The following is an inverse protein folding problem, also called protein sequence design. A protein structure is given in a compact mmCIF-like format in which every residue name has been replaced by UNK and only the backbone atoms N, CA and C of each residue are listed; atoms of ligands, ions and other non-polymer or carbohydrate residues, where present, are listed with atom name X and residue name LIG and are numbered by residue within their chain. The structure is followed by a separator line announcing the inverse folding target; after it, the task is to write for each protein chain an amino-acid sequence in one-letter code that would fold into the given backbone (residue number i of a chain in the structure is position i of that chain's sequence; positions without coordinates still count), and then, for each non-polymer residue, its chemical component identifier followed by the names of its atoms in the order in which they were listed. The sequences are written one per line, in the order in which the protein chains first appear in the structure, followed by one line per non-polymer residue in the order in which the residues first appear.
data_IF_074483439731
#
_entry.id   IF_074483439731
#
_cell.length_a   1.000
_cell.length_b   1.000
_cell.length_c   1.000
_cell.angle_alpha   90.00
_cell.angle_beta   90.00
_cell.angle_gamma   90.00
#
_symmetry.space_group_name_H-M   'P 1'
#
loop_
_entity.id
_entity.type
_entity.pdbx_description
1 polymer ?
#
# COMPACT_ATOMS: atom_id res chain seq x y z
N UNK A 1 7.70 13.48 -17.60
CA UNK A 1 7.58 12.49 -15.88
C UNK A 1 6.46 12.21 -16.23
N UNK A 2 5.78 10.79 -16.23
CA UNK A 2 4.49 10.53 -16.17
C UNK A 2 3.80 11.20 -14.90
N UNK A 3 2.69 11.59 -14.91
CA UNK A 3 1.71 11.56 -14.21
C UNK A 3 1.63 10.58 -13.01
N UNK A 4 1.43 10.82 -11.43
CA UNK A 4 0.58 9.10 -10.69
C UNK A 4 -0.37 9.46 -10.88
N UNK A 5 -1.38 8.23 -10.73
CA UNK A 5 -2.42 8.03 -10.42
C UNK A 5 -3.25 7.83 -8.87
N UNK A 6 -3.56 8.92 -8.05
CA UNK A 6 -4.27 8.72 -7.14
C UNK A 6 -5.82 7.81 -7.01
N UNK A 7 -5.72 7.35 -6.08
CA UNK A 7 -7.42 6.46 -6.27
C UNK A 7 -7.56 6.53 -4.19
N UNK A 8 -8.98 7.01 -4.43
CA UNK A 8 -9.09 7.26 -2.73
C UNK A 8 -10.12 5.75 -2.39
N UNK A 9 -10.30 5.37 -1.27
CA UNK A 9 -10.79 4.38 -0.95
C UNK A 9 -11.96 5.21 0.36
N UNK A 10 -12.70 5.33 0.05
CA UNK A 10 -13.63 6.37 0.71
C UNK A 10 -15.25 5.68 1.19
N UNK A 11 -16.00 5.54 2.40
CA UNK A 11 -16.84 5.33 2.65
C UNK A 11 -17.72 6.41 3.78
N UNK A 12 -18.76 6.95 3.92
CA UNK A 12 -19.43 7.28 4.76
C UNK A 12 -19.67 7.02 6.13
N UNK A 13 -19.97 5.27 6.06
CA UNK A 13 -19.93 4.35 7.26
C UNK A 13 -18.83 3.75 7.64
N UNK A 14 -18.48 3.62 8.76
CA UNK A 14 -17.50 2.78 9.41
C UNK A 14 -18.01 1.49 9.11
N UNK A 15 -16.18 0.25 9.35
CA UNK A 15 -16.56 -0.83 9.50
C UNK A 15 -16.72 -1.72 7.84
N UNK A 16 -17.11 -0.75 6.98
CA UNK A 16 -17.37 -1.35 5.55
C UNK A 16 -16.25 -2.02 4.86
N UNK A 17 -14.52 -1.92 5.63
CA UNK A 17 -14.00 -2.55 4.73
C UNK A 17 -13.24 -1.90 3.78
N UNK A 18 -12.93 -0.91 3.74
CA UNK A 18 -12.32 0.52 3.26
C UNK A 18 -10.60 0.06 3.16
N UNK A 19 -10.23 -0.06 4.45
CA UNK A 19 -8.61 -0.27 4.93
C UNK A 19 -8.08 -1.50 4.17
N UNK A 20 -9.58 -2.92 4.13
CA UNK A 20 -8.74 -3.77 3.88
C UNK A 20 -8.85 -4.14 1.70
N UNK A 21 -9.70 -3.01 1.04
CA UNK A 21 -9.88 -3.12 0.22
C UNK A 21 -8.56 -2.46 -0.57
N UNK A 22 -8.28 -1.34 0.12
CA UNK A 22 -6.96 -0.46 -0.58
C UNK A 22 -5.59 -1.37 -0.05
N UNK A 23 -5.50 -2.28 1.01
CA UNK A 23 -4.32 -3.07 1.60
C UNK A 23 -4.37 -4.09 0.36
N UNK A 24 -5.53 -5.07 -0.07
CA UNK A 24 -5.20 -5.87 -1.09
C UNK A 24 -5.17 -5.33 -2.57
N UNK A 25 -5.75 -4.20 -3.15
CA UNK A 25 -5.05 -3.69 -4.03
C UNK A 25 -3.91 -2.69 -4.46
N UNK A 26 -3.83 -2.67 -3.29
CA UNK A 26 -1.89 -2.29 -3.07
C UNK A 26 -1.28 -3.56 -3.51
N UNK A 27 -1.48 -4.36 -2.88
CA UNK A 27 -0.71 -6.18 -2.87
C UNK A 27 -0.66 -6.56 -4.05
N UNK A 28 -2.08 -6.23 -4.90
CA UNK A 28 -2.18 -6.67 -6.36
C UNK A 28 -1.07 -5.71 -7.27
N UNK A 29 -1.29 -4.86 -7.22
CA UNK A 29 -1.23 -3.90 -8.06
C UNK A 29 1.09 -3.66 -8.01
N UNK A 30 1.18 -4.20 -6.79
CA UNK A 30 2.17 -4.50 -6.41
C UNK A 30 3.20 -5.24 -7.39
N UNK A 31 2.12 -6.83 -7.07
CA UNK A 31 2.74 -8.16 -7.64
C UNK A 31 2.37 -7.86 -9.08
N UNK A 32 1.82 -7.08 -9.84
CA UNK A 32 1.79 -6.72 -11.41
C UNK A 32 3.21 -5.89 -11.93
N UNK A 33 4.13 -5.02 -10.66
CA UNK A 33 4.69 -4.80 -11.26
C UNK A 33 4.96 -2.79 -10.87
N UNK A 34 4.12 -2.56 -10.47
CA UNK A 34 3.90 -1.28 -9.52
C UNK A 34 4.28 -0.45 -8.63
N UNK A 35 4.58 0.61 -8.72
CA UNK A 35 5.44 1.19 -7.34
C UNK A 35 3.85 2.02 -7.12
N UNK A 36 3.80 1.44 -5.79
CA UNK A 36 2.78 1.74 -4.61
C UNK A 36 3.12 2.11 -3.55
N UNK A 37 2.47 3.28 -3.27
CA UNK A 37 2.36 4.00 -2.03
C UNK A 37 0.97 4.38 -1.01
N UNK A 38 1.01 3.37 -0.42
CA UNK A 38 -0.40 3.69 0.54
C UNK A 38 -0.45 4.94 1.85
N UNK A 39 -1.26 5.27 2.01
CA UNK A 39 -1.20 6.69 2.96
C UNK A 39 -2.58 6.12 3.76
N UNK A 40 -2.79 5.97 4.75
CA UNK A 40 -3.73 6.03 5.65
C UNK A 40 -4.03 7.55 6.17
N UNK A 41 -4.97 8.03 5.74
CA UNK A 41 -5.92 9.28 6.18
C UNK A 41 -7.27 9.36 7.59
N UNK A 42 -7.19 8.14 8.33
CA UNK A 42 -7.49 8.11 9.60
C UNK A 42 -7.10 8.03 10.24
N UNK A 43 -6.63 9.16 10.75
CA UNK A 43 -5.75 9.71 11.58
C UNK A 43 -6.17 9.49 13.31
N UNK A 44 -7.44 9.05 13.76
CA UNK A 44 -7.99 9.10 14.61
C UNK A 44 -8.32 7.18 15.35
N UNK A 45 -8.17 6.61 13.72
CA UNK A 45 -8.20 5.27 14.33
C UNK A 45 -7.55 4.41 12.89
N UNK A 46 -5.90 4.91 12.49
CA UNK A 46 -5.11 3.95 11.65
C UNK A 46 -4.93 2.56 11.75
N UNK A 47 -5.46 2.08 10.87
CA UNK A 47 -5.50 0.80 10.16
C UNK A 47 -5.05 -0.11 9.54
N UNK A 48 -3.91 0.14 8.66
CA UNK A 48 -3.30 -0.10 7.38
C UNK A 48 -2.29 -0.86 8.04
N UNK A 49 -1.21 -0.28 8.85
CA UNK A 49 -0.12 -0.66 9.57
C UNK A 49 -0.66 -2.09 9.98
N UNK A 50 -1.56 -2.72 10.25
CA UNK A 50 -1.86 -4.05 10.53
C UNK A 50 -1.86 -5.40 9.47
N UNK A 51 -1.98 -4.87 8.59
CA UNK A 51 -2.07 -5.53 7.20
C UNK A 51 -0.81 -6.00 6.85
N UNK A 52 0.22 -5.42 6.85
CA UNK A 52 1.45 -5.33 6.69
C UNK A 52 2.57 -5.55 7.61
N UNK A 53 2.41 -5.43 8.76
CA UNK A 53 3.26 -5.97 10.19
C UNK A 53 4.08 -6.78 10.14
N UNK A 54 3.70 -8.03 9.39
CA UNK A 54 4.91 -9.10 9.26
C UNK A 54 5.75 -9.06 8.36
N UNK A 55 5.57 -8.26 7.64
CA UNK A 55 6.21 -7.55 6.43
C UNK A 55 6.95 -6.14 6.32
N UNK A 56 6.75 -5.73 7.30
CA UNK A 56 7.69 -3.97 7.90
C UNK A 56 9.00 -4.25 7.19
N UNK A 57 9.96 -3.79 6.67
CA UNK A 57 11.47 -4.02 6.84
C UNK A 57 11.92 -2.39 8.02
N UNK A 58 11.13 -2.01 8.23
CA UNK A 58 11.25 -0.93 9.35
C UNK A 58 10.02 -0.22 9.19
N UNK A 59 9.88 -0.75 11.21
CA UNK A 59 8.57 -0.96 11.90
C UNK A 59 8.95 0.33 12.65
N UNK A 60 9.69 1.21 13.14
CA UNK A 60 10.12 2.56 13.82
C UNK A 60 10.63 4.15 13.04
N UNK A 61 10.06 3.90 11.25
CA UNK A 61 10.22 4.91 10.39
C UNK A 61 8.56 6.06 11.25
N UNK A 62 8.87 6.89 11.42
CA UNK A 62 7.99 8.22 11.66
C UNK A 62 6.49 8.26 10.60
N UNK A 63 5.65 8.76 10.59
CA UNK A 63 5.06 8.40 9.71
C UNK A 63 3.83 9.80 9.03
N UNK A 64 3.05 9.71 8.66
CA UNK A 64 2.13 10.79 8.06
C UNK A 64 1.86 11.93 8.80
N UNK A 65 1.84 11.67 10.24
CA UNK A 65 1.88 12.92 11.33
C UNK A 65 3.08 13.58 11.56
N UNK A 66 3.40 12.81 11.68
CA UNK A 66 5.33 13.35 11.95
C UNK A 66 6.06 14.12 10.30
N UNK A 67 5.18 13.39 9.50
CA UNK A 67 5.58 14.09 7.71
C UNK A 67 5.15 15.44 7.89
N UNK A 68 3.92 15.89 7.99
CA UNK A 68 3.25 17.06 8.04
C UNK A 68 3.57 17.79 9.13
N UNK A 69 3.68 17.73 10.42
CA UNK A 69 4.42 18.10 11.49
C UNK A 69 5.68 19.28 11.17
N UNK A 70 6.83 18.08 10.27
CA UNK A 70 8.04 18.71 10.02
C UNK A 70 7.76 19.89 8.87
N UNK A 71 6.75 19.17 7.92
CA UNK A 71 6.61 20.62 6.92
C UNK A 71 5.92 21.72 7.43
N UNK A 72 5.12 21.57 8.20
CA UNK A 72 4.39 22.71 9.34
C UNK A 72 5.80 23.41 9.61
N UNK A 73 6.48 23.19 10.27
CA UNK A 73 7.84 23.90 10.64
C UNK A 73 8.87 23.81 9.86
N UNK A 74 8.50 24.10 8.73
CA UNK A 74 9.05 24.93 7.05
C UNK A 74 10.70 23.81 7.12
N UNK A 75 10.66 22.58 7.55
CA UNK A 75 11.63 21.74 7.20
C UNK A 75 11.44 21.44 5.84
N UNK A 76 12.18 20.78 4.86
CA UNK A 76 11.89 20.30 3.56
C UNK A 76 11.95 18.62 3.36
N UNK A 77 11.12 18.03 4.32
CA UNK A 77 11.19 16.56 4.25
C UNK A 77 10.91 15.90 3.49
N UNK A 78 11.48 15.25 3.03
CA UNK A 78 11.49 13.70 2.31
C UNK A 78 10.00 12.80 2.33
N UNK A 79 9.59 12.50 1.80
CA UNK A 79 8.43 11.46 2.24
C UNK A 79 8.98 9.82 2.41
N UNK A 80 9.88 9.80 1.58
CA UNK A 80 10.83 8.10 1.78
C UNK A 80 11.12 7.78 3.65
N UNK A 81 11.71 9.21 4.12
CA UNK A 81 11.91 9.46 5.34
C UNK A 81 11.11 9.04 6.31
N UNK A 82 9.96 9.12 5.96
CA UNK A 82 8.50 8.52 7.01
C UNK A 82 7.76 7.35 6.45
N UNK A 83 8.15 6.71 5.25
CA UNK A 83 7.41 5.50 4.70
C UNK A 83 8.35 4.64 5.47
N UNK A 84 7.13 3.57 6.21
CA UNK A 84 7.58 2.13 6.39
C UNK A 84 7.61 1.42 4.72
N UNK A 85 8.86 0.31 4.77
CA UNK A 85 8.89 -0.10 3.65
C UNK A 85 8.14 -1.51 3.15
N UNK A 86 7.52 -1.72 2.39
CA UNK A 86 7.36 -3.22 2.40
C UNK A 86 7.97 -3.74 0.99
N UNK A 87 8.48 -5.10 0.88
CA UNK A 87 8.81 -5.67 -0.38
C UNK A 87 8.13 -6.80 -0.46
N UNK A 88 7.11 -6.56 -1.04
CA UNK A 88 6.30 -8.15 -1.54
C UNK A 88 7.28 -9.00 -2.35
N UNK A 89 7.41 -9.83 -2.05
CA UNK A 89 8.20 -11.08 -3.17
C UNK A 89 7.41 -10.84 -4.35
N UNK A 90 8.34 -10.38 -5.51
CA UNK A 90 7.58 -10.71 -6.62
C UNK A 90 7.72 -12.26 -6.90
N UNK A 91 6.64 -12.72 -7.21
CA UNK A 91 6.83 -13.84 -8.15
C UNK A 91 7.18 -13.48 -9.26
N UNK A 92 8.05 -13.96 -10.09
CA UNK A 92 8.81 -13.59 -11.30
C UNK A 92 8.34 -14.83 -11.79
N UNK A 93 7.17 -14.51 -12.51
CA UNK A 93 6.42 -15.17 -13.75
C UNK A 93 7.20 -15.31 -14.90
N UNK A 94 7.60 -16.85 -14.33
CA UNK A 94 8.90 -17.18 -15.78
C UNK A 94 8.19 -17.26 -16.91
N UNK A 95 8.23 -15.70 -17.35
CA UNK A 95 7.93 -16.14 -18.88
C UNK A 95 6.43 -16.89 -19.19
N UNK A 96 5.33 -16.19 -19.46
CA UNK A 96 4.23 -16.14 -20.08
C UNK A 96 3.97 -15.14 -21.07
N UNK A 97 4.32 -15.03 -22.34
CA UNK A 97 3.90 -13.91 -23.19
C UNK A 97 2.59 -14.76 -24.00
N UNK A 98 1.44 -14.43 -23.39
CA UNK A 98 0.25 -15.15 -23.86
C UNK A 98 -0.91 -13.90 -23.23
N UNK A 99 -1.64 -13.26 -23.87
CA UNK A 99 -2.62 -12.06 -23.80
C UNK A 99 -3.88 -12.77 -23.40
N UNK A 100 -3.87 -13.64 -22.42
CA UNK A 100 -4.79 -14.52 -21.81
C UNK A 100 -4.79 -14.22 -20.51
N UNK A 101 -5.26 -12.65 -19.74
CA UNK A 101 -5.68 -12.41 -18.55
C UNK A 101 -7.30 -13.36 -18.41
N UNK A 102 -6.77 -13.95 -17.40
CA UNK A 102 -8.41 -15.15 -17.21
C UNK A 102 -8.71 -14.11 -15.91
N UNK A 103 -10.30 -13.50 -15.89
CA UNK A 103 -10.34 -12.27 -14.91
C UNK A 103 -10.86 -13.35 -13.17
N UNK A 104 -10.90 -14.75 -13.82
CA UNK A 104 -11.22 -15.29 -12.55
C UNK A 104 -10.62 -16.83 -11.96
N UNK A 105 -9.00 -16.41 -11.96
CA UNK A 105 -8.64 -16.98 -10.61
C UNK A 105 -8.44 -16.51 -9.42
N UNK A 106 -9.97 -17.18 -8.13
CA UNK A 106 -10.06 -16.88 -7.37
C UNK A 106 -8.83 -16.56 -6.49
N UNK A 107 -8.92 -15.56 -5.94
CA UNK A 107 -8.30 -15.79 -3.99
C UNK A 107 -8.77 -16.20 -3.39
N UNK A 108 -9.10 -17.60 -2.87
CA UNK A 108 -9.26 -17.93 -1.92
C UNK A 108 -8.16 -17.51 -0.66
N UNK A 109 -8.65 -17.28 0.39
CA UNK A 109 -7.22 -17.31 1.58
C UNK A 109 -5.75 -17.30 1.30
N UNK A 110 -5.14 -16.33 0.79
CA UNK A 110 -3.81 -16.35 1.88
C UNK A 110 -3.04 -17.16 1.71
N UNK A 111 -2.54 -17.61 0.78
CA UNK A 111 -0.83 -18.74 0.62
C UNK A 111 0.19 -17.59 0.33
N UNK A 112 0.47 -17.46 1.86
CA UNK A 112 1.80 -17.17 1.65
C UNK A 112 2.83 -17.92 2.10
N UNK A 113 3.84 -17.93 0.80
CA UNK A 113 5.28 -18.28 0.78
C UNK A 113 6.19 -16.91 1.29
#
# INVERSE_FOLDING_TARGET
MSEGTIITFYSYKGGVGRTFALANIAALLSTWGYKVLCIDWDLEAPGLQFYFQSRLTTQDSPGLVEFIDDYVKGKQPSWRDYTALQRLASSRCKGRRDSQFHPYSFYPFLELR
#
